data_IF_833756937029
#
_entry.id   IF_833756937029
#
_cell.length_a   1.000
_cell.length_b   1.000
_cell.length_c   1.000
_cell.angle_alpha   90.00
_cell.angle_beta   90.00
_cell.angle_gamma   90.00
#
_symmetry.space_group_name_H-M   'P 1'
#
loop_
_entity.id
_entity.type
_entity.pdbx_description
1 polymer ?
#
# COMPACT_ATOMS: atom_id res chain seq x y z
N UNK A 1 -23.37 -37.18 -18.04
CA UNK A 1 -22.86 -36.45 -18.16
C UNK A 1 -22.79 -34.84 -17.50
N UNK A 2 -22.85 -34.60 -15.92
CA UNK A 2 -23.06 -33.09 -15.60
C UNK A 2 -22.20 -32.16 -16.24
N UNK A 3 -22.31 -31.07 -17.44
CA UNK A 3 -21.55 -30.14 -17.20
C UNK A 3 -20.97 -29.31 -16.35
N UNK A 4 -19.55 -30.01 -16.35
CA UNK A 4 -18.78 -29.32 -15.04
C UNK A 4 -19.09 -28.05 -14.74
N UNK A 5 -19.83 -27.15 -14.07
CA UNK A 5 -19.63 -26.13 -13.77
C UNK A 5 -18.22 -25.30 -13.27
N UNK A 6 -17.90 -24.64 -14.05
CA UNK A 6 -16.76 -23.55 -13.73
C UNK A 6 -16.16 -23.13 -12.25
N UNK A 7 -16.15 -24.14 -11.28
CA UNK A 7 -15.60 -23.90 -10.14
C UNK A 7 -14.67 -23.12 -9.64
N UNK A 8 -13.97 -22.26 -10.95
CA UNK A 8 -13.11 -21.02 -10.85
C UNK A 8 -13.58 -19.95 -11.15
N UNK A 9 -14.31 -19.72 -11.67
CA UNK A 9 -15.39 -18.35 -12.05
C UNK A 9 -16.38 -18.51 -11.03
N UNK A 10 -15.54 -17.21 -9.46
CA UNK A 10 -16.20 -16.64 -9.12
C UNK A 10 -17.15 -15.13 -9.33
N UNK A 11 -18.44 -15.10 -9.26
CA UNK A 11 -19.33 -14.17 -9.00
C UNK A 11 -18.66 -13.00 -8.41
N UNK A 12 -18.43 -11.55 -8.82
CA UNK A 12 -18.10 -10.66 -7.74
C UNK A 12 -19.45 -10.02 -7.44
N UNK A 13 -19.01 -9.65 -5.71
CA UNK A 13 -20.10 -9.13 -4.64
C UNK A 13 -19.80 -8.05 -4.50
N UNK A 14 -21.02 -7.26 -4.66
CA UNK A 14 -21.13 -5.98 -4.60
C UNK A 14 -20.84 -5.16 -3.46
N UNK A 15 -21.27 -6.15 -2.19
CA UNK A 15 -20.62 -6.04 -0.97
C UNK A 15 -19.23 -5.63 -0.53
N UNK A 16 -18.69 -6.52 -1.27
CA UNK A 16 -17.46 -6.46 -1.32
C UNK A 16 -16.59 -5.17 -1.80
N UNK A 17 -17.10 -4.38 -2.39
CA UNK A 17 -16.47 -3.75 -3.60
C UNK A 17 -16.06 -2.20 -2.39
N UNK A 18 -15.26 -1.69 -2.80
CA UNK A 18 -14.36 -0.65 -1.97
C UNK A 18 -13.99 -0.67 -0.36
N UNK A 19 -13.84 -2.28 -0.26
CA UNK A 19 -13.07 -2.45 1.14
C UNK A 19 -11.47 -2.79 1.18
N UNK A 20 -11.38 -2.82 -0.46
CA UNK A 20 -10.04 -3.47 -0.80
C UNK A 20 -9.43 -2.71 -1.86
N UNK A 21 -8.07 -2.55 -1.39
CA UNK A 21 -7.52 -1.22 -2.78
C UNK A 21 -5.91 -1.74 -2.91
N UNK A 22 -5.32 -1.11 -3.86
CA UNK A 22 -4.09 -1.46 -4.40
C UNK A 22 -3.46 -0.34 -3.90
N UNK A 23 -1.99 -0.46 -3.46
CA UNK A 23 -1.64 1.00 -2.91
C UNK A 23 -0.58 1.29 -3.84
N UNK A 24 -0.16 2.18 -3.16
CA UNK A 24 1.01 3.33 -4.07
C UNK A 24 2.17 2.68 -4.90
N UNK A 25 2.34 2.95 -6.04
CA UNK A 25 3.34 2.65 -6.54
C UNK A 25 4.43 3.72 -6.33
N UNK A 26 5.62 3.81 -6.06
CA UNK A 26 6.16 4.90 -5.86
C UNK A 26 6.96 5.33 -7.01
N UNK A 27 7.27 4.67 -8.11
CA UNK A 27 8.15 4.00 -9.29
C UNK A 27 9.42 5.25 -9.77
N UNK A 28 10.14 5.18 -8.14
CA UNK A 28 11.78 6.01 -7.89
C UNK A 28 11.84 5.65 -6.71
N UNK A 29 12.94 6.23 -6.57
CA UNK A 29 13.65 6.17 -5.43
C UNK A 29 13.06 7.75 -4.37
N UNK A 30 11.97 7.09 -4.05
CA UNK A 30 11.58 7.86 -2.60
C UNK A 30 11.73 7.77 -1.64
N UNK A 31 11.96 6.40 -1.19
CA UNK A 31 12.58 5.89 0.35
C UNK A 31 14.07 6.51 0.81
N UNK A 32 14.08 6.34 2.07
CA UNK A 32 15.21 6.52 3.27
C UNK A 32 15.50 5.80 3.47
N UNK A 33 16.15 5.15 4.34
CA UNK A 33 16.86 4.66 5.62
C UNK A 33 16.41 5.31 6.90
N UNK A 34 16.29 4.94 8.04
CA UNK A 34 16.12 4.97 9.18
C UNK A 34 16.49 6.40 9.53
N UNK A 35 18.25 6.35 9.45
CA UNK A 35 19.08 7.42 9.79
C UNK A 35 18.81 8.38 8.98
N UNK A 36 18.66 8.65 7.79
CA UNK A 36 18.44 9.51 6.80
C UNK A 36 17.11 9.90 7.10
N UNK A 37 16.17 9.28 7.34
CA UNK A 37 14.73 10.08 7.87
C UNK A 37 14.45 10.86 8.66
N UNK A 38 15.37 10.29 9.80
CA UNK A 38 15.48 11.11 11.26
C UNK A 38 16.12 12.26 11.11
N UNK A 39 17.31 12.32 10.33
CA UNK A 39 18.31 13.52 9.73
C UNK A 39 17.16 14.85 9.16
N UNK A 40 16.14 14.15 8.15
CA UNK A 40 15.42 14.87 7.29
C UNK A 40 14.16 15.40 8.13
N UNK A 41 14.01 14.71 9.53
CA UNK A 41 12.85 14.93 10.05
C UNK A 41 13.41 15.85 10.69
N UNK A 42 14.26 16.27 11.41
CA UNK A 42 15.17 16.80 12.05
C UNK A 42 15.47 18.58 11.84
N UNK A 43 15.55 18.29 10.68
CA UNK A 43 15.79 19.42 9.47
C UNK A 43 15.07 20.95 10.37
N UNK A 44 15.10 21.85 10.51
CA UNK A 44 14.31 23.22 10.72
C UNK A 44 13.32 23.22 9.55
N UNK A 45 12.82 24.14 9.71
CA UNK A 45 11.44 24.28 8.53
C UNK A 45 11.09 25.45 8.59
N UNK A 46 11.50 26.32 7.25
CA UNK A 46 10.81 27.92 7.09
C UNK A 46 9.48 28.55 7.48
N UNK A 47 8.95 27.28 7.25
CA UNK A 47 7.30 27.18 7.55
C UNK A 47 6.87 26.56 8.55
N UNK A 48 5.44 27.02 9.22
CA UNK A 48 4.71 26.24 9.98
C UNK A 48 4.59 24.74 9.41
N UNK A 49 5.03 24.36 8.50
CA UNK A 49 5.23 22.98 8.08
C UNK A 49 6.17 21.85 8.50
N UNK A 50 5.83 20.87 9.19
CA UNK A 50 6.84 19.83 9.56
C UNK A 50 6.78 18.88 8.52
N UNK A 51 8.24 18.61 8.28
CA UNK A 51 8.46 17.36 7.36
C UNK A 51 8.13 16.18 7.72
N UNK A 52 7.27 16.12 8.75
CA UNK A 52 6.56 15.17 9.03
C UNK A 52 5.40 14.46 8.31
N UNK A 53 4.71 15.94 7.99
CA UNK A 53 3.57 16.23 7.20
C UNK A 53 3.80 15.22 5.30
N UNK A 54 5.22 14.91 5.31
CA UNK A 54 5.49 14.35 4.25
C UNK A 54 6.65 13.44 4.11
N UNK A 55 6.61 13.32 5.21
CA UNK A 55 7.76 11.55 5.89
C UNK A 55 6.74 10.74 6.54
N UNK A 56 6.85 9.66 5.43
CA UNK A 56 5.79 8.67 6.15
C UNK A 56 6.49 7.51 6.66
N UNK A 57 6.52 6.81 7.59
CA UNK A 57 6.75 4.84 7.61
C UNK A 57 6.56 4.41 6.33
N UNK A 58 7.23 3.46 5.51
CA UNK A 58 6.67 2.69 4.22
C UNK A 58 7.10 1.15 4.77
N UNK A 59 6.17 0.42 3.97
CA UNK A 59 6.13 -0.92 4.17
C UNK A 59 6.06 -1.52 2.60
N UNK A 60 6.76 -2.37 2.75
CA UNK A 60 6.39 -2.81 1.60
C UNK A 60 6.04 -4.62 1.78
N UNK A 61 5.87 -5.80 0.44
CA UNK A 61 5.80 -7.42 1.00
C UNK A 61 7.14 -7.55 1.71
N UNK A 62 8.51 -7.19 1.55
CA UNK A 62 9.00 -7.98 2.36
C UNK A 62 9.26 -7.57 3.52
N UNK A 63 8.91 -6.08 4.12
CA UNK A 63 8.85 -6.00 5.81
C UNK A 63 7.62 -7.01 5.93
N UNK A 64 6.68 -7.18 5.60
CA UNK A 64 5.41 -8.14 6.01
C UNK A 64 6.16 -9.48 6.12
N UNK A 65 6.85 -9.88 5.47
CA UNK A 65 7.74 -11.57 5.23
C UNK A 65 8.79 -11.87 6.19
N UNK A 66 9.58 -10.58 6.29
CA UNK A 66 10.68 -10.79 6.89
C UNK A 66 10.89 -9.73 7.89
N UNK A 67 11.66 -9.13 8.51
CA UNK A 67 12.49 -8.38 9.50
C UNK A 67 12.04 -6.76 8.94
N UNK A 68 10.94 -6.21 9.06
CA UNK A 68 11.51 -5.08 9.11
C UNK A 68 12.43 -4.29 8.81
N UNK A 69 12.64 -3.38 7.90
CA UNK A 69 14.06 -2.53 7.70
C UNK A 69 13.89 -1.11 8.43
N UNK A 70 12.64 -0.54 8.60
CA UNK A 70 12.49 0.43 8.94
C UNK A 70 12.69 1.48 7.91
N UNK A 71 12.06 1.31 7.02
CA UNK A 71 12.36 2.28 6.00
C UNK A 71 11.10 3.26 5.80
N UNK A 72 11.24 4.73 5.29
CA UNK A 72 10.83 6.11 5.00
C UNK A 72 10.32 6.26 3.97
N UNK A 73 9.60 7.05 3.63
CA UNK A 73 9.48 7.70 1.73
C UNK A 73 8.69 8.74 2.28
N UNK A 74 9.68 10.09 1.38
CA UNK A 74 8.81 10.87 0.82
C UNK A 74 7.35 10.84 -0.30
N UNK A 75 5.96 11.59 0.62
CA UNK A 75 4.94 11.35 0.31
C UNK A 75 4.86 12.96 -0.19
N UNK A 76 4.36 13.82 -1.25
CA UNK A 76 4.07 15.01 -1.58
C UNK A 76 2.41 14.47 -1.48
N UNK A 77 1.78 13.69 -1.56
CA UNK A 77 0.37 12.68 -1.83
C UNK A 77 0.14 12.84 -3.41
N UNK A 78 -1.29 13.16 -3.38
CA UNK A 78 -1.06 13.02 -4.98
C UNK A 78 -1.46 14.38 -6.02
N UNK A 79 -1.73 15.22 -4.88
CA UNK A 79 -2.05 17.00 -6.22
C UNK A 79 -1.07 17.56 -6.12
N UNK A 80 -0.04 17.88 -4.82
CA UNK A 80 0.71 19.13 -4.42
C UNK A 80 1.48 19.42 -5.28
N UNK A 81 1.45 20.78 -5.79
CA UNK A 81 2.20 21.08 -6.91
C UNK A 81 3.82 21.29 -6.35
N UNK A 82 4.81 21.83 -7.62
CA UNK A 82 5.77 21.70 -7.29
C UNK A 82 6.38 22.60 -6.24
N UNK A 83 5.90 24.32 -6.41
CA UNK A 83 5.67 24.88 -5.56
C UNK A 83 5.49 24.99 -4.16
N UNK A 84 5.07 24.06 -4.00
CA UNK A 84 4.02 23.91 -2.79
C UNK A 84 4.97 22.60 -2.12
N UNK A 85 5.16 21.58 -2.59
CA UNK A 85 6.12 20.34 -2.59
C UNK A 85 7.38 21.29 -1.96
N UNK A 86 8.45 22.02 -2.89
CA UNK A 86 9.39 23.11 -2.63
C UNK A 86 9.36 23.81 -1.32
N UNK A 87 8.30 23.99 -0.95
CA UNK A 87 8.06 24.50 0.56
C UNK A 87 8.97 23.94 1.61
N UNK A 88 8.86 22.51 1.90
CA UNK A 88 9.46 21.05 2.46
C UNK A 88 10.61 21.32 2.06
N UNK A 89 11.51 21.54 2.78
CA UNK A 89 13.11 22.03 2.03
C UNK A 89 13.96 20.62 1.91
N UNK A 90 13.71 20.16 3.27
CA UNK A 90 14.66 18.93 3.51
C UNK A 90 13.86 17.77 2.19
N UNK A 91 12.44 17.31 2.37
CA UNK A 91 12.32 16.43 1.88
C UNK A 91 12.04 16.78 0.36
N UNK A 92 12.10 18.01 0.28
CA UNK A 92 11.94 17.99 -1.01
C UNK A 92 13.43 17.93 -2.03
N UNK A 93 14.67 18.45 -1.39
CA UNK A 93 16.02 18.41 -1.85
C UNK A 93 16.05 16.94 -2.04
N UNK A 94 15.87 16.36 -1.04
CA UNK A 94 15.88 14.30 -0.91
C UNK A 94 15.47 14.15 -2.34
N UNK A 95 14.16 14.41 -2.93
CA UNK A 95 13.52 13.69 -3.91
C UNK A 95 13.92 14.36 -5.06
N UNK A 96 14.48 15.76 -5.38
CA UNK A 96 15.00 16.58 -6.40
C UNK A 96 16.61 15.90 -6.61
N UNK A 97 17.97 15.81 -5.47
CA UNK A 97 18.96 14.72 -6.34
C UNK A 97 18.35 13.43 -6.32
N UNK A 98 17.70 12.39 -5.86
CA UNK A 98 17.48 11.42 -6.52
C UNK A 98 16.75 10.82 -7.57
N UNK A 99 15.71 12.07 -7.68
CA UNK A 99 14.45 11.40 -8.58
C UNK A 99 14.44 12.71 -9.74
N UNK A 100 14.29 13.47 -9.62
CA UNK A 100 14.46 14.84 -10.20
C UNK A 100 15.27 15.09 -11.47
N UNK A 101 16.61 14.29 -11.05
CA UNK A 101 17.95 14.21 -11.75
C UNK A 101 17.10 13.63 -12.93
N UNK A 102 17.06 12.28 -12.65
CA UNK A 102 16.37 11.03 -13.44
C UNK A 102 15.46 11.53 -14.30
N UNK A 103 14.32 12.13 -13.86
CA UNK A 103 13.19 12.14 -14.37
C UNK A 103 12.63 13.35 -14.49
N UNK A 104 12.67 14.70 -14.09
CA UNK A 104 12.38 15.77 -14.12
C UNK A 104 12.01 15.97 -15.87
N UNK A 105 12.84 15.44 -16.47
CA UNK A 105 12.75 15.69 -18.14
C UNK A 105 11.72 14.62 -18.55
N UNK A 106 11.36 13.47 -18.00
CA UNK A 106 10.65 12.54 -18.65
C UNK A 106 9.21 12.42 -17.87
N UNK A 107 8.96 13.02 -16.98
CA UNK A 107 7.63 12.87 -16.11
C UNK A 107 7.39 14.37 -15.42
N UNK A 108 6.18 15.05 -16.07
CA UNK A 108 5.67 16.24 -15.41
C UNK A 108 5.45 16.20 -14.09
N UNK A 109 5.17 15.39 -13.78
CA UNK A 109 5.06 15.56 -11.99
C UNK A 109 5.94 14.94 -11.27
N UNK A 110 7.30 14.68 -12.07
CA UNK A 110 8.45 14.05 -11.50
C UNK A 110 8.58 14.03 -9.66
N UNK A 111 8.34 14.77 -8.47
CA UNK A 111 7.93 15.20 -7.32
C UNK A 111 6.96 14.48 -6.53
N UNK A 112 5.86 13.61 -7.34
CA UNK A 112 4.82 12.86 -7.25
C UNK A 112 4.97 11.41 -6.91
N UNK A 113 4.79 10.20 -6.77
CA UNK A 113 4.50 9.25 -6.67
C UNK A 113 4.62 8.38 -8.37
N UNK A 114 4.84 7.36 -8.56
CA UNK A 114 3.98 6.94 -10.50
C UNK A 114 2.74 6.82 -10.39
N UNK A 115 2.05 6.34 -9.02
CA UNK A 115 0.51 6.28 -9.22
C UNK A 115 0.25 6.33 -7.59
N UNK A 116 0.10 7.23 -7.20
CA UNK A 116 -0.61 7.37 -5.89
C UNK A 116 -2.08 6.80 -5.65
N UNK A 117 -2.44 6.53 -4.93
CA UNK A 117 -3.93 5.78 -4.75
C UNK A 117 -4.94 6.97 -3.96
N UNK A 118 -5.56 7.75 -4.53
CA UNK A 118 -6.03 8.86 -4.14
C UNK A 118 -7.42 8.02 -3.35
N UNK A 119 -7.94 7.19 -3.88
CA UNK A 119 -9.48 6.51 -3.20
C UNK A 119 -8.82 5.10 -2.52
N UNK A 120 -7.67 4.77 -2.12
CA UNK A 120 -7.14 3.93 -0.72
C UNK A 120 -6.97 5.23 0.38
N UNK A 121 -6.51 5.83 -0.06
CA UNK A 121 -6.21 7.15 0.83
C UNK A 121 -7.10 7.81 1.62
N UNK A 122 -8.15 8.37 0.75
CA UNK A 122 -9.33 8.47 1.15
C UNK A 122 -10.20 7.42 1.92
N UNK A 123 -10.38 6.20 1.52
CA UNK A 123 -11.25 5.07 2.44
C UNK A 123 -10.39 4.93 3.44
N UNK A 124 -9.18 5.16 3.76
CA UNK A 124 -8.04 4.93 5.40
C UNK A 124 -8.14 5.95 6.20
N UNK A 125 -8.91 7.04 5.23
CA UNK A 125 -9.10 8.59 6.13
C UNK A 125 -9.84 8.51 7.19
N UNK A 126 -9.44 8.57 8.92
CA UNK A 126 -10.12 8.41 10.15
C UNK A 126 -9.99 7.24 10.62
N UNK A 127 -9.61 6.02 9.99
CA UNK A 127 -8.61 4.64 10.55
C UNK A 127 -7.83 5.12 11.40
N UNK A 128 -7.46 4.45 12.52
CA UNK A 128 -6.49 4.43 13.12
C UNK A 128 -5.05 3.42 12.39
N UNK A 129 -6.26 2.01 12.11
CA UNK A 129 -5.14 0.88 11.72
C UNK A 129 -5.67 0.49 10.76
N UNK A 130 -5.47 -0.13 9.60
CA UNK A 130 -6.33 -1.21 8.75
C UNK A 130 -4.88 -2.00 8.05
N UNK A 131 -5.63 -3.03 7.28
CA UNK A 131 -5.51 -4.43 7.67
C UNK A 131 -4.46 -4.45 6.30
N UNK A 132 -2.91 -5.11 5.62
CA UNK A 132 -2.02 -5.29 4.74
C UNK A 132 -2.10 -6.62 4.36
N UNK A 133 -1.67 -7.14 3.04
CA UNK A 133 -1.34 -8.46 2.58
C UNK A 133 -0.36 -8.61 2.19
N UNK A 134 0.25 -9.43 1.87
CA UNK A 134 1.42 -9.60 0.89
C UNK A 134 0.64 -9.71 -0.79
N UNK A 135 0.90 -9.28 -1.27
CA UNK A 135 0.37 -10.34 -2.86
C UNK A 135 0.76 -11.14 -3.02
N UNK A 136 2.66 -11.63 -3.01
CA UNK A 136 2.84 -12.95 -3.12
C UNK A 136 3.56 -13.60 -2.09
N UNK A 137 3.40 -14.13 -1.25
CA UNK A 137 3.80 -15.23 -0.02
C UNK A 137 3.45 -16.30 -0.30
N UNK A 138 4.29 -17.40 0.62
CA UNK A 138 3.99 -18.75 0.68
C UNK A 138 3.17 -19.33 1.39
N UNK A 139 2.95 -18.45 2.75
CA UNK A 139 1.72 -18.49 3.63
C UNK A 139 0.74 -17.45 3.56
N UNK A 140 -0.34 -17.51 3.20
CA UNK A 140 -1.12 -16.60 3.55
C UNK A 140 -1.20 -15.92 5.08
N UNK A 141 -1.73 -14.38 5.11
CA UNK A 141 -1.23 -13.52 6.61
C UNK A 141 -2.02 -12.17 5.94
N UNK A 142 -2.82 -11.91 7.57
CA UNK A 142 -3.02 -10.37 7.55
C UNK A 142 -2.58 -9.94 8.42
N UNK A 143 -1.87 -8.66 8.25
CA UNK A 143 -1.19 -7.67 9.41
C UNK A 143 -2.07 -6.43 9.41
N UNK A 144 -1.78 -5.92 10.95
CA UNK A 144 -2.28 -4.64 11.28
C UNK A 144 -1.64 -3.55 10.55
N UNK A 145 -1.69 -2.85 9.84
CA UNK A 145 -0.69 -1.71 9.96
C UNK A 145 -1.78 0.06 10.82
N UNK A 146 -0.67 0.25 11.22
CA UNK A 146 -0.61 1.93 11.81
C UNK A 146 -1.60 2.73 10.73
N UNK A 147 -2.23 3.94 10.76
CA UNK A 147 -2.32 5.10 9.55
C UNK A 147 -1.43 5.71 9.05
N UNK A 148 -0.45 6.20 9.57
CA UNK A 148 0.92 6.59 9.62
C UNK A 148 1.82 6.10 8.25
N UNK A 149 1.40 4.46 8.34
CA UNK A 149 2.47 3.62 7.35
C UNK A 149 1.92 3.98 5.97
N UNK A 150 2.70 4.32 4.95
CA UNK A 150 2.12 4.65 4.09
C UNK A 150 2.71 2.71 3.12
N UNK A 151 1.72 1.80 2.60
CA UNK A 151 2.03 0.31 2.35
C UNK A 151 2.68 0.46 0.26
N UNK A 152 3.20 -0.22 0.15
CA UNK A 152 3.57 -0.33 -1.32
C UNK A 152 2.87 -1.36 -2.18
N UNK A 153 3.06 -1.24 -3.64
CA UNK A 153 1.74 -1.47 -4.64
C UNK A 153 2.16 -3.69 -4.22
N UNK A 154 2.87 -3.56 -3.33
CA UNK A 154 2.97 -5.08 -3.14
C UNK A 154 2.14 -5.65 -2.13
N UNK A 155 1.47 -4.81 -1.45
CA UNK A 155 0.57 -4.90 -0.51
C UNK A 155 -0.97 -4.91 -1.03
N UNK A 156 -1.72 -5.30 -0.80
CA UNK A 156 -3.10 -5.16 -0.51
C UNK A 156 -3.55 -4.82 0.71
N UNK A 157 -4.27 -3.83 0.43
CA UNK A 157 -4.63 -2.96 1.77
C UNK A 157 -6.76 -3.21 1.66
N UNK A 158 -6.82 -3.47 2.96
CA UNK A 158 -8.18 -3.37 3.45
C UNK A 158 -8.67 -2.17 4.66
N UNK A 159 -9.28 -1.60 4.11
CA UNK A 159 -9.33 -0.34 4.36
C UNK A 159 -10.73 -0.73 5.76
N UNK A 160 -10.66 -1.51 7.03
CA UNK A 160 -11.10 -2.20 7.98
C UNK A 160 -10.28 -1.83 9.00
N UNK A 161 -10.87 -1.68 10.31
CA UNK A 161 -10.46 -1.85 11.95
C UNK A 161 -10.61 -2.53 12.58
N UNK A 162 -11.77 -3.51 12.54
CA UNK A 162 -12.28 -4.49 13.31
C UNK A 162 -12.03 -5.81 13.15
N UNK A 163 -11.86 -6.50 14.28
CA UNK A 163 -10.93 -7.69 15.06
C UNK A 163 -11.89 -8.74 14.20
N UNK A 164 -13.51 -8.54 13.69
CA UNK A 164 -14.25 -9.58 13.14
C UNK A 164 -13.56 -9.63 11.55
N UNK A 165 -13.43 -8.99 10.99
CA UNK A 165 -13.03 -9.32 9.52
C UNK A 165 -11.52 -9.84 9.27
N UNK A 166 -10.79 -8.73 10.75
CA UNK A 166 -9.24 -9.75 10.74
C UNK A 166 -9.37 -11.06 11.05
N UNK A 167 -10.35 -11.59 12.05
CA UNK A 167 -10.83 -12.82 12.52
C UNK A 167 -11.16 -13.91 10.89
N UNK A 168 -12.02 -13.28 9.87
CA UNK A 168 -12.76 -13.78 9.02
C UNK A 168 -11.75 -13.88 7.62
N UNK A 169 -11.04 -12.91 7.53
CA UNK A 169 -9.77 -13.46 6.53
C UNK A 169 -8.72 -14.13 7.13
N UNK A 170 -8.74 -14.16 8.12
CA UNK A 170 -7.37 -15.46 8.63
C UNK A 170 -8.18 -16.52 9.00
N UNK A 171 -9.35 -17.02 8.68
CA UNK A 171 -10.49 -18.07 8.30
C UNK A 171 -9.80 -19.20 7.44
N UNK A 172 -9.63 -20.47 7.70
CA UNK A 172 -9.26 -21.63 6.82
C UNK A 172 -10.57 -21.48 6.02
N UNK A 173 -11.85 -21.21 5.79
CA UNK A 173 -12.60 -20.84 4.60
C UNK A 173 -12.10 -19.91 3.59
N UNK A 174 -11.46 -18.52 3.78
CA UNK A 174 -10.84 -17.53 3.34
C UNK A 174 -9.34 -18.18 2.94
N UNK A 175 -8.97 -18.57 4.10
CA UNK A 175 -7.65 -19.29 3.10
C UNK A 175 -7.44 -20.02 1.69
N UNK A 176 -8.56 -20.87 1.97
CA UNK A 176 -8.91 -22.31 1.00
C UNK A 176 -9.41 -21.59 -0.22
N UNK A 177 -10.29 -20.34 -0.32
CA UNK A 177 -10.91 -19.79 -0.89
C UNK A 177 -9.69 -18.64 -2.24
N UNK A 178 -9.13 -18.01 -1.23
CA UNK A 178 -8.01 -17.15 -1.51
C UNK A 178 -6.88 -18.24 -2.74
N UNK A 179 -6.40 -19.73 -2.08
CA UNK A 179 -5.95 -20.48 -2.65
C UNK A 179 -6.47 -21.51 -3.93
N UNK A 180 -7.68 -21.07 -3.96
CA UNK A 180 -8.28 -21.79 -5.00
C UNK A 180 -8.48 -20.83 -6.58
N UNK A 181 -9.11 -19.19 -5.87
CA UNK A 181 -9.55 -18.11 -6.85
C UNK A 181 -8.24 -17.56 -6.95
N UNK A 182 -7.14 -17.76 -6.52
CA UNK A 182 -5.50 -16.99 -6.93
C UNK A 182 -5.01 -17.41 -8.07
N UNK A 183 -4.40 -16.65 -8.44
CA UNK A 183 -3.11 -17.18 -9.43
C UNK A 183 -1.85 -17.74 -8.51
N UNK A 184 -0.92 -18.33 -9.18
CA UNK A 184 0.06 -18.68 -8.79
C UNK A 184 1.46 -17.91 -9.36
N UNK A 185 2.41 -17.22 -8.45
CA UNK A 185 3.81 -17.23 -9.34
C UNK A 185 4.79 -17.85 -8.74
N UNK A 186 5.27 -18.77 -9.86
CA UNK A 186 6.22 -20.40 -9.24
C UNK A 186 5.37 -21.32 -8.18
N UNK A 187 5.90 -21.50 -7.00
CA UNK A 187 5.14 -22.12 -5.64
C UNK A 187 4.46 -21.43 -4.82
N UNK A 188 4.65 -19.67 -5.27
CA UNK A 188 3.77 -18.57 -4.35
C UNK A 188 2.77 -18.59 -4.59
N UNK A 189 1.43 -18.59 -3.94
CA UNK A 189 0.64 -18.00 -4.48
C UNK A 189 -0.35 -16.39 -4.27
N UNK A 190 -0.58 -16.06 -5.50
CA UNK A 190 -0.85 -14.60 -5.29
C UNK A 190 -2.04 -14.49 -5.15
N UNK A 191 -2.21 -13.59 -4.43
CA UNK A 191 -3.64 -12.54 -3.57
C UNK A 191 -4.30 -12.16 -4.76
N UNK A 192 -5.07 -12.10 -5.73
CA UNK A 192 -5.49 -11.19 -6.38
C UNK A 192 -6.85 -10.57 -5.98
N UNK A 193 -7.02 -9.00 -5.64
CA UNK A 193 -7.94 -8.57 -4.39
C UNK A 193 -9.32 -9.22 -6.01
N UNK A 194 -9.26 -9.28 -7.12
CA UNK A 194 -10.89 -9.19 -7.89
C UNK A 194 -11.23 -10.65 -7.88
N UNK A 195 -10.54 -11.27 -7.33
CA UNK A 195 -10.93 -13.05 -7.56
C UNK A 195 -10.83 -13.48 -6.13
N UNK A 196 -9.63 -13.05 -5.67
CA UNK A 196 -9.80 -14.08 -4.11
C UNK A 196 -10.71 -12.95 -2.94
N UNK A 197 -10.83 -11.92 -2.97
CA UNK A 197 -11.48 -10.95 -2.64
C UNK A 197 -12.91 -10.14 -2.88
N UNK A 198 -13.06 -9.78 -4.14
CA UNK A 198 -14.65 -9.30 -4.14
C UNK A 198 -15.38 -10.36 -4.36
N UNK A 199 -15.00 -11.92 -4.53
CA UNK A 199 -15.54 -13.15 -4.70
C UNK A 199 -15.63 -13.87 -3.40
N UNK A 200 -15.01 -13.44 -2.54
CA UNK A 200 -15.77 -14.08 -1.47
C UNK A 200 -16.82 -13.78 -0.55
N UNK A 201 -17.62 -14.86 -0.31
CA UNK A 201 -18.89 -14.62 0.61
C UNK A 201 -18.71 -14.26 2.20
N UNK A 202 -18.62 -12.79 2.31
CA UNK A 202 -18.02 -12.68 3.72
C UNK A 202 -19.26 -12.79 4.46
N UNK A 203 -19.24 -12.80 5.77
CA UNK A 203 -20.45 -13.77 6.58
C UNK A 203 -20.62 -12.64 7.61
N UNK A 204 -21.32 -12.08 6.77
CA UNK A 204 -22.52 -10.22 7.32
C UNK A 204 -23.37 -11.05 8.49
#
# INVERSE_FOLDING_TARGET
>A
LTSGENLTEGLMLPENAGLQFEADKKGASFEMDHGTARAVLAQPTVSDRANSHVCRPWCNGMDLTRRTRGTWIVDFGTEMGLDEAAKYEGPFEYVRTRVGKKYANKRKRWWLHERPRQTMRDALSGLQRYLGTPILTKFRFFVWLDHSVLPDHQIVVFARSDDYFFGVLHSSVHELWALRMGTQLETRPRYTPTTCFETFPLPW
#
